data_IF_782832989932
#
_entry.id   IF_782832989932
#
_cell.length_a   1.000
_cell.length_b   1.000
_cell.length_c   1.000
_cell.angle_alpha   90.00
_cell.angle_beta   90.00
_cell.angle_gamma   90.00
#
_symmetry.space_group_name_H-M   'P 1'
#
loop_
_entity.id
_entity.type
_entity.pdbx_description
1 polymer ?
#
# COMPACT_ATOMS: atom_id res chain seq x y z
N UNK A 1 5.36 -17.90 17.84
CA UNK A 1 5.90 -17.44 17.04
C UNK A 1 5.32 -16.49 15.47
N UNK A 2 3.99 -17.23 15.00
CA UNK A 2 3.35 -16.71 13.86
C UNK A 2 2.51 -15.49 14.76
N UNK A 3 2.10 -15.79 15.31
CA UNK A 3 0.82 -14.10 16.43
C UNK A 3 1.68 -13.47 16.26
N UNK A 4 2.81 -13.47 16.71
CA UNK A 4 4.30 -12.52 17.16
C UNK A 4 4.25 -12.02 15.82
N UNK A 5 4.85 -12.41 15.08
CA UNK A 5 5.10 -12.19 13.33
C UNK A 5 4.04 -10.86 13.43
N UNK A 6 2.90 -11.13 12.81
CA UNK A 6 1.55 -10.59 12.42
C UNK A 6 1.42 -9.51 13.33
N UNK A 7 1.55 -9.57 14.97
CA UNK A 7 1.02 -8.35 15.42
C UNK A 7 2.21 -6.92 15.40
N UNK A 8 3.19 -7.52 14.83
CA UNK A 8 4.37 -6.68 15.09
C UNK A 8 4.34 -6.47 13.61
N UNK A 9 3.88 -6.51 12.44
CA UNK A 9 3.71 -6.40 11.52
C UNK A 9 2.43 -4.88 11.24
N UNK A 10 1.27 -5.39 12.02
CA UNK A 10 -0.02 -4.73 12.16
C UNK A 10 0.52 -3.89 12.92
N UNK A 11 1.37 -3.69 13.68
CA UNK A 11 1.81 -2.67 14.36
C UNK A 11 2.39 -1.23 13.58
N UNK A 12 3.25 -1.89 12.86
CA UNK A 12 4.31 -1.30 12.14
C UNK A 12 3.48 -0.66 10.98
N UNK A 13 2.65 -1.39 10.15
CA UNK A 13 1.87 -0.76 9.03
C UNK A 13 0.41 0.57 9.70
N UNK A 14 0.83 0.47 10.95
CA UNK A 14 -0.18 1.69 11.61
C UNK A 14 0.15 3.04 11.38
N UNK A 15 1.56 2.92 10.79
CA UNK A 15 2.78 4.09 10.99
C UNK A 15 3.42 4.22 9.54
N UNK A 16 3.65 5.61 8.69
CA UNK A 16 4.73 5.52 7.74
C UNK A 16 5.94 4.75 7.51
N UNK A 17 5.66 3.80 6.19
CA UNK A 17 7.52 3.28 6.24
C UNK A 17 7.85 3.86 5.35
N UNK A 18 9.00 4.11 5.43
CA UNK A 18 9.86 4.60 3.96
C UNK A 18 9.80 3.23 3.14
N UNK A 19 9.72 3.48 1.70
CA UNK A 19 9.49 2.19 0.74
C UNK A 19 11.30 2.05 0.36
N UNK A 20 11.99 2.99 0.51
CA UNK A 20 13.48 3.09 0.13
C UNK A 20 14.01 2.46 1.31
N UNK A 21 14.43 3.11 2.56
CA UNK A 21 15.14 2.99 3.11
C UNK A 21 14.81 2.19 4.68
N UNK A 22 13.47 1.69 4.61
CA UNK A 22 12.63 0.26 5.23
C UNK A 22 12.46 1.36 6.79
N UNK A 23 12.98 2.60 6.89
CA UNK A 23 12.36 2.84 7.96
C UNK A 23 11.19 3.06 8.49
N UNK A 24 10.40 2.67 9.57
CA UNK A 24 9.11 3.19 9.59
C UNK A 24 9.19 3.48 11.27
N UNK A 25 7.92 4.34 10.86
CA UNK A 25 7.18 5.27 12.31
C UNK A 25 6.87 4.50 13.50
N UNK A 26 6.79 3.14 13.73
CA UNK A 26 6.50 2.22 15.14
C UNK A 26 7.38 0.99 14.78
N UNK A 27 8.74 1.14 14.54
CA UNK A 27 9.85 0.38 14.67
C UNK A 27 10.09 -0.03 15.95
N UNK A 28 10.68 -1.56 15.80
CA UNK A 28 11.02 -1.92 17.53
C UNK A 28 12.67 -1.52 17.73
N UNK A 29 13.19 -0.97 16.80
CA UNK A 29 14.44 -0.76 16.07
C UNK A 29 15.05 0.73 16.13
N UNK A 30 15.73 1.36 16.68
CA UNK A 30 15.93 2.22 17.04
C UNK A 30 16.85 2.84 15.95
N UNK A 31 17.44 2.07 14.83
CA UNK A 31 18.26 2.41 13.60
C UNK A 31 17.26 2.35 12.31
N UNK A 32 16.04 1.64 12.65
CA UNK A 32 15.09 1.63 11.57
C UNK A 32 13.37 2.77 12.37
N UNK A 33 14.22 3.50 12.78
CA UNK A 33 12.75 4.85 13.30
C UNK A 33 12.91 5.55 12.48
N UNK A 34 11.56 5.74 11.98
CA UNK A 34 11.35 7.09 11.19
C UNK A 34 11.64 8.53 11.97
N UNK A 35 12.17 9.32 11.72
CA UNK A 35 12.21 10.24 12.59
C UNK A 35 11.79 11.61 11.43
N UNK A 36 11.47 11.66 10.56
CA UNK A 36 10.70 12.45 9.53
C UNK A 36 9.40 12.86 10.16
N UNK A 37 8.96 13.71 10.67
CA UNK A 37 7.38 14.19 11.11
C UNK A 37 6.88 15.18 10.15
N UNK A 38 5.48 14.05 9.42
CA UNK A 38 4.51 15.10 8.71
C UNK A 38 3.18 14.41 8.90
N UNK A 39 2.16 14.96 8.49
CA UNK A 39 0.63 14.50 8.76
C UNK A 39 0.14 13.30 7.20
N UNK A 40 -0.12 12.26 8.22
CA UNK A 40 -0.82 11.34 7.17
C UNK A 40 -2.24 10.90 7.83
N UNK A 41 -2.84 10.30 6.93
CA UNK A 41 -4.24 9.79 7.23
C UNK A 41 -4.42 8.82 6.75
N UNK A 42 -4.89 7.78 8.17
CA UNK A 42 -5.46 6.29 7.25
C UNK A 42 -6.42 6.04 6.09
N UNK A 43 -6.84 5.51 5.54
CA UNK A 43 -7.52 5.38 4.33
C UNK A 43 -8.34 4.29 4.55
N UNK A 44 -9.93 3.70 4.18
CA UNK A 44 -10.46 2.31 4.31
C UNK A 44 -10.53 2.47 2.47
N UNK A 45 -9.88 0.93 1.89
CA UNK A 45 -10.08 1.18 0.39
C UNK A 45 -10.69 -0.11 0.40
N UNK A 46 -11.61 -0.19 -0.50
CA UNK A 46 -11.93 -1.56 -1.10
C UNK A 46 -11.60 -2.48 -2.16
N UNK A 47 -11.11 -3.76 -2.36
CA UNK A 47 -10.62 -4.56 -3.17
C UNK A 47 -11.60 -5.35 -3.12
N UNK A 48 -12.04 -5.48 -4.86
CA UNK A 48 -12.33 -6.41 -5.98
C UNK A 48 -11.58 -6.50 -6.94
N UNK A 49 -11.47 -8.65 -6.80
CA UNK A 49 -10.86 -8.85 -7.62
C UNK A 49 -11.24 -9.67 -8.46
N UNK A 50 -11.77 -9.10 -9.77
CA UNK A 50 -11.95 -9.73 -11.40
C UNK A 50 -12.24 -11.47 -11.48
N UNK A 51 -12.00 -12.03 -10.30
CA UNK A 51 -12.57 -13.78 -10.22
C UNK A 51 -13.85 -13.54 -11.14
N UNK A 52 -14.18 -13.93 -12.24
CA UNK A 52 -15.53 -14.50 -12.62
C UNK A 52 -16.24 -15.51 -11.96
N UNK A 53 -15.88 -16.29 -11.51
CA UNK A 53 -16.00 -17.27 -10.67
C UNK A 53 -17.11 -17.20 -9.36
N UNK A 54 -16.68 -16.55 -8.72
CA UNK A 54 -17.28 -15.91 -7.30
C UNK A 54 -17.35 -14.94 -6.94
N UNK A 55 -18.56 -14.77 -6.67
CA UNK A 55 -19.20 -13.08 -6.58
C UNK A 55 -18.45 -12.20 -6.46
N UNK A 56 -19.02 -10.55 -6.52
CA UNK A 56 -17.86 -9.50 -6.69
C UNK A 56 -17.74 -9.37 -4.69
N UNK A 57 -16.92 -9.70 -4.18
CA UNK A 57 -15.96 -9.56 -2.95
C UNK A 57 -15.41 -8.48 -2.57
N UNK A 58 -15.66 -7.44 -1.99
CA UNK A 58 -14.87 -6.02 -1.56
C UNK A 58 -14.84 -6.42 -0.13
N UNK A 59 -12.84 -6.37 0.10
CA UNK A 59 -12.39 -6.48 1.04
C UNK A 59 -12.05 -4.92 1.25
N UNK A 60 -12.38 -4.78 2.71
CA UNK A 60 -12.29 -3.44 3.12
C UNK A 60 -10.37 -3.57 3.58
N UNK A 61 -9.69 -2.26 3.64
CA UNK A 61 -8.50 -2.92 3.57
C UNK A 61 -7.81 -1.02 4.04
N UNK A 62 -7.53 -1.34 5.24
CA UNK A 62 -6.44 -0.52 6.39
C UNK A 62 -5.28 0.35 5.39
N UNK A 63 -4.96 1.60 4.96
CA UNK A 63 -3.89 1.94 4.49
C UNK A 63 -3.75 3.19 4.78
N UNK A 64 -2.76 3.62 4.29
CA UNK A 64 -2.22 5.28 4.78
C UNK A 64 -1.94 6.33 3.27
N UNK A 65 -2.29 6.85 3.28
CA UNK A 65 -2.29 8.16 2.24
C UNK A 65 -1.12 8.06 1.46
N UNK A 66 -0.06 8.18 2.66
CA UNK A 66 1.41 8.33 2.15
C UNK A 66 2.04 6.79 1.86
N UNK A 67 1.08 5.82 1.70
CA UNK A 67 1.90 4.74 1.47
C UNK A 67 2.15 4.17 -0.24
N UNK A 68 3.04 3.81 -0.56
CA UNK A 68 3.34 3.77 -2.49
C UNK A 68 2.14 3.19 -2.63
N UNK A 69 2.18 2.83 -4.17
CA UNK A 69 1.16 1.72 -4.85
C UNK A 69 1.63 0.35 -4.28
N UNK A 70 3.00 0.28 -4.31
CA UNK A 70 3.67 -1.50 -4.34
C UNK A 70 3.05 -1.90 -2.53
N UNK A 71 3.31 -0.81 -1.81
CA UNK A 71 2.75 -1.14 0.12
C UNK A 71 1.12 -1.14 -0.06
N UNK A 72 0.46 -0.36 -1.06
CA UNK A 72 -1.01 -0.75 -0.94
C UNK A 72 -1.03 -2.19 -1.44
N UNK A 73 -0.63 -2.25 -2.49
CA UNK A 73 -0.57 -4.03 -3.39
C UNK A 73 -0.62 -4.95 -2.32
N UNK A 74 0.74 -4.56 -1.45
CA UNK A 74 1.22 -5.95 -0.67
C UNK A 74 -0.02 -6.05 0.78
N UNK A 75 -0.45 -4.68 1.39
CA UNK A 75 -1.65 -4.52 2.46
C UNK A 75 -3.23 -5.37 1.88
N UNK A 76 -3.09 -5.58 -0.01
CA UNK A 76 -4.22 -6.13 -0.31
C UNK A 76 -4.25 -7.06 -0.33
N UNK A 77 -3.03 -7.48 -0.86
CA UNK A 77 -2.94 -9.59 -0.95
C UNK A 77 -2.91 -9.84 0.54
N UNK A 78 -2.76 -8.94 1.39
CA UNK A 78 -2.79 -9.63 2.82
C UNK A 78 -3.82 -9.88 3.53
N UNK A 79 -4.59 -8.77 2.92
CA UNK A 79 -5.84 -9.02 3.42
C UNK A 79 -6.81 -9.89 2.25
N UNK A 80 -6.71 -10.15 1.19
CA UNK A 80 -7.12 -11.18 0.59
C UNK A 80 -6.67 -12.61 0.66
N UNK A 81 -5.39 -12.54 0.54
CA UNK A 81 -4.52 -13.87 0.77
C UNK A 81 -4.51 -14.42 2.13
N UNK A 82 -4.97 -13.96 3.23
CA UNK A 82 -4.62 -14.49 4.42
C UNK A 82 -4.54 -15.70 5.20
N UNK A 83 -5.31 -16.26 4.21
CA UNK A 83 -5.54 -18.00 4.48
C UNK A 83 -4.46 -18.43 3.40
N UNK A 84 -3.98 -18.18 2.70
CA UNK A 84 -3.11 -19.18 1.44
C UNK A 84 -1.62 -18.45 2.08
N UNK A 85 -0.54 -19.91 1.65
CA UNK A 85 0.37 -19.73 2.12
C UNK A 85 1.20 -18.83 1.05
N UNK A 86 2.29 -17.91 1.75
CA UNK A 86 2.91 -16.87 0.63
C UNK A 86 3.41 -16.98 -0.31
N UNK A 87 3.72 -18.47 -0.88
CA UNK A 87 4.39 -18.91 -1.91
C UNK A 87 3.60 -19.42 -3.18
N UNK A 88 2.09 -19.53 -2.46
CA UNK A 88 1.15 -19.65 -3.53
C UNK A 88 0.34 -18.65 -3.86
N UNK A 89 0.56 -17.09 -3.29
CA UNK A 89 0.14 -15.53 -3.82
C UNK A 89 1.08 -15.46 -4.87
N UNK A 90 0.44 -14.36 -5.45
CA UNK A 90 0.98 -13.56 -6.29
C UNK A 90 1.43 -12.82 -5.90
N UNK A 91 2.62 -12.05 -6.62
CA UNK A 91 3.51 -11.40 -6.14
C UNK A 91 3.15 -9.53 -6.74
N UNK A 92 3.26 -8.89 -5.72
CA UNK A 92 2.47 -7.23 -5.76
C UNK A 92 2.91 -6.78 -7.56
N UNK A 93 4.23 -7.15 -7.45
CA UNK A 93 4.59 -6.70 -9.23
C UNK A 93 4.58 -7.10 -10.40
N UNK A 94 3.60 -8.52 -10.12
CA UNK A 94 2.74 -8.97 -11.58
C UNK A 94 0.93 -8.45 -11.24
N UNK A 95 1.00 -8.03 -10.79
CA UNK A 95 -0.54 -7.08 -10.42
C UNK A 95 -0.77 -5.90 -10.78
N UNK A 96 -1.82 -5.12 -11.08
CA UNK A 96 -2.25 -3.54 -11.72
C UNK A 96 -3.21 -3.53 -10.59
N UNK A 97 -2.83 -2.00 -9.52
CA UNK A 97 -3.62 -1.83 -8.92
C UNK A 97 -4.65 -0.62 -9.85
N UNK A 98 -6.18 -1.28 -10.19
CA UNK A 98 -6.93 -0.14 -10.81
C UNK A 98 -8.11 0.69 -10.14
N UNK A 99 -7.85 2.36 -10.07
CA UNK A 99 -8.82 2.90 -9.23
C UNK A 99 -10.13 3.07 -10.09
N UNK A 100 -11.28 2.62 -9.19
CA UNK A 100 -12.19 2.68 -10.02
C UNK A 100 -13.00 4.09 -9.52
N UNK A 101 -12.80 4.47 -10.98
CA UNK A 101 -13.60 6.36 -10.90
C UNK A 101 -14.55 5.99 -12.14
N UNK A 102 -15.55 7.08 -12.41
CA UNK A 102 -16.63 7.35 -13.21
C UNK A 102 -16.51 7.49 -14.40
N UNK A 103 -14.96 7.95 -14.90
CA UNK A 103 -14.24 7.66 -15.69
C UNK A 103 -13.19 8.77 -15.91
N UNK A 104 -11.81 8.25 -16.26
CA UNK A 104 -11.32 7.20 -16.85
C UNK A 104 -10.73 6.20 -15.53
N UNK A 105 -10.73 5.19 -16.24
CA UNK A 105 -9.90 3.94 -15.70
C UNK A 105 -8.56 4.71 -15.81
N UNK A 106 -7.93 4.29 -14.16
CA UNK A 106 -6.33 4.67 -13.95
C UNK A 106 -6.03 3.74 -13.50
N UNK A 107 -4.42 2.93 -13.66
CA UNK A 107 -4.02 1.97 -12.77
C UNK A 107 -2.69 3.21 -12.03
N UNK A 108 -3.14 2.87 -11.47
CA UNK A 108 -1.61 3.38 -10.34
C UNK A 108 -0.85 2.67 -10.29
N UNK A 109 0.65 3.21 -10.13
CA UNK A 109 1.85 2.49 -9.93
C UNK A 109 2.68 3.49 -9.25
N UNK A 110 3.95 2.83 -8.69
CA UNK A 110 5.07 3.69 -7.90
C UNK A 110 5.65 4.77 -8.60
N UNK A 111 6.34 4.55 -10.20
CA UNK A 111 6.37 5.17 -11.21
C UNK A 111 5.55 5.11 -12.60
N UNK A 112 4.82 6.72 -12.90
CA UNK A 112 4.71 6.44 -14.32
C UNK A 112 4.63 8.00 -14.70
N UNK A 113 3.93 8.13 -16.10
CA UNK A 113 4.19 10.17 -16.06
C UNK A 113 3.44 10.97 -15.45
N UNK A 114 3.05 10.63 -14.60
CA UNK A 114 2.60 11.69 -13.86
C UNK A 114 3.40 11.94 -12.09
N UNK A 115 4.05 11.43 -12.44
CA UNK A 115 5.41 11.20 -11.28
C UNK A 115 6.12 12.25 -10.89
N UNK A 116 6.12 12.77 -9.45
CA UNK A 116 6.56 14.05 -9.93
C UNK A 116 8.28 13.89 -9.82
N UNK A 117 9.14 15.18 -9.84
CA UNK A 117 10.49 15.14 -10.47
C UNK A 117 11.08 15.91 -9.16
N UNK A 118 11.95 16.11 -8.11
CA UNK A 118 12.32 16.16 -7.34
C UNK A 118 13.65 17.30 -7.38
N UNK A 119 14.23 17.96 -6.76
CA UNK A 119 15.68 18.28 -7.05
C UNK A 119 16.67 17.75 -7.19
N UNK A 120 18.01 17.87 -8.33
CA UNK A 120 18.47 17.05 -8.48
C UNK A 120 18.55 15.94 -9.21
N UNK A 121 17.05 15.63 -10.09
CA UNK A 121 16.67 14.94 -10.55
C UNK A 121 16.04 13.39 -10.26
N UNK A 122 15.45 13.55 -8.83
CA UNK A 122 15.33 12.18 -8.01
C UNK A 122 13.87 12.27 -8.44
N UNK A 123 13.07 10.65 -9.14
CA UNK A 123 11.85 10.85 -8.88
C UNK A 123 11.21 10.08 -7.64
N UNK A 124 10.18 10.77 -7.63
CA UNK A 124 9.36 10.75 -6.00
C UNK A 124 8.56 9.40 -6.57
N UNK A 125 8.52 8.08 -5.55
CA UNK A 125 7.41 6.85 -5.46
C UNK A 125 6.15 7.47 -5.62
N UNK A 126 5.20 7.37 -6.55
CA UNK A 126 3.32 7.81 -6.38
C UNK A 126 3.10 6.99 -5.02
N UNK A 127 2.04 8.07 -4.30
CA UNK A 127 1.43 7.38 -3.01
C UNK A 127 -0.39 7.25 -3.56
N UNK A 128 -0.79 6.69 -2.37
CA UNK A 128 -2.31 7.35 -2.28
C UNK A 128 -2.70 8.64 -2.66
N UNK A 129 -1.92 9.77 -1.61
CA UNK A 129 -2.30 11.23 -1.67
C UNK A 129 -1.58 12.00 -3.55
N UNK A 130 -0.70 11.30 -3.72
CA UNK A 130 -0.55 11.15 -4.90
C UNK A 130 -1.63 11.32 -6.34
N UNK A 131 -2.41 10.54 -6.05
CA UNK A 131 -3.59 10.30 -7.00
C UNK A 131 -4.71 10.72 -6.04
N UNK A 132 -4.68 11.55 -5.33
CA UNK A 132 -5.68 12.03 -4.68
C UNK A 132 -6.77 10.97 -3.86
N UNK A 133 -6.34 9.80 -3.76
CA UNK A 133 -7.42 8.79 -3.45
C UNK A 133 -7.70 9.66 -1.90
N UNK A 134 -9.16 10.19 -1.62
CA UNK A 134 -8.84 10.55 -0.46
C UNK A 134 -10.94 9.86 -0.12
N UNK A 135 -10.76 10.00 1.47
CA UNK A 135 -12.81 9.41 1.61
C UNK A 135 -13.39 10.57 1.06
N UNK A 136 -14.14 9.59 0.30
CA UNK A 136 -15.58 10.33 0.65
C UNK A 136 -16.59 10.83 1.33
#
# INVERSE_FOLDING_TARGET
LYELYWSIKQQVEKGPQDAVTLEARYSLSEEKLLRSSFDFHELIVFITADNYAAGICEYPVRVLDCDTITQVKEKCLDAKYRTTPFSDRPSANDLDLELRSTCPRIILQDIDSTSKMEAGGWKKLNTLAHYKVAFL
#
